data_IF_830103187223
#
_entry.id   IF_830103187223
#
_cell.length_a   1.000
_cell.length_b   1.000
_cell.length_c   1.000
_cell.angle_alpha   90.00
_cell.angle_beta   90.00
_cell.angle_gamma   90.00
#
_symmetry.space_group_name_H-M   'P 1'
#
loop_
_entity.id
_entity.type
_entity.pdbx_description
1 polymer ?
#
# COMPACT_ATOMS: atom_id res chain seq x y z
N UNK A 1 21.21 4.09 7.03
CA UNK A 1 20.52 2.96 7.62
C UNK A 1 20.54 1.90 6.74
N UNK A 2 20.49 0.30 6.88
CA UNK A 2 20.21 -0.51 6.62
C UNK A 2 18.61 -0.63 6.12
N UNK A 3 18.72 -0.25 4.93
CA UNK A 3 17.34 -0.95 4.60
C UNK A 3 16.90 -2.44 3.90
N UNK A 4 15.74 -3.51 4.16
CA UNK A 4 15.97 -4.46 3.86
C UNK A 4 14.11 -4.33 3.46
N UNK A 5 14.20 -4.00 1.69
CA UNK A 5 12.90 -4.46 1.11
C UNK A 5 12.33 -5.59 0.57
N UNK A 6 11.48 -6.43 0.80
CA UNK A 6 10.92 -7.95 0.73
C UNK A 6 9.37 -7.40 0.16
N UNK A 7 8.56 -8.11 -0.79
CA UNK A 7 7.49 -8.00 -1.35
C UNK A 7 7.03 -9.47 -1.87
N UNK A 8 5.75 -10.19 -1.69
CA UNK A 8 5.00 -10.49 -2.57
C UNK A 8 4.04 -10.70 -2.70
N UNK A 9 3.49 -11.02 -3.44
CA UNK A 9 2.17 -10.54 -4.84
C UNK A 9 1.55 -12.19 -5.29
N UNK A 10 0.37 -12.31 -5.32
CA UNK A 10 -0.09 -13.85 -5.67
C UNK A 10 -1.51 -13.62 -5.55
N UNK A 11 -1.65 -14.46 -6.95
CA UNK A 11 -3.65 -14.10 -7.61
C UNK A 11 -4.11 -15.26 -6.86
N UNK A 12 -3.85 -15.78 -5.94
CA UNK A 12 -4.60 -16.94 -5.22
C UNK A 12 -4.74 -17.82 -6.23
N UNK A 13 -6.03 -18.99 -5.13
CA UNK A 13 -6.31 -19.86 -6.09
C UNK A 13 -7.53 -19.71 -6.50
N UNK A 14 -8.57 -18.63 -6.53
CA UNK A 14 -10.44 -18.23 -6.50
C UNK A 14 -10.06 -17.51 -8.13
N UNK A 15 -9.29 -15.92 -7.86
CA UNK A 15 -9.36 -15.60 -8.92
C UNK A 15 -8.97 -15.47 -9.89
N UNK A 16 -9.87 -15.26 -11.58
CA UNK A 16 -8.94 -15.68 -12.81
C UNK A 16 -7.64 -14.33 -12.93
N UNK A 17 -7.44 -13.28 -12.41
CA UNK A 17 -6.20 -12.17 -12.54
C UNK A 17 -6.16 -11.46 -11.38
N UNK A 18 -5.25 -11.41 -10.70
CA UNK A 18 -4.37 -10.39 -10.11
C UNK A 18 -4.44 -9.10 -9.99
N UNK A 19 -5.67 -8.60 -9.59
CA UNK A 19 -6.38 -6.77 -9.58
C UNK A 19 -5.40 -6.24 -8.18
N UNK A 20 -4.63 -6.60 -7.99
CA UNK A 20 -3.64 -6.10 -6.44
C UNK A 20 -2.40 -5.47 -7.57
N UNK A 21 -2.06 -4.10 -6.89
CA UNK A 21 -0.89 -3.33 -7.29
C UNK A 21 0.31 -3.06 -6.39
N UNK A 22 1.28 -2.52 -6.48
CA UNK A 22 2.01 -1.72 -5.47
C UNK A 22 3.44 -1.60 -6.06
N UNK A 23 3.73 -0.45 -5.65
CA UNK A 23 5.53 -0.18 -5.64
C UNK A 23 5.99 0.00 -4.30
N UNK A 24 6.96 0.15 -4.60
CA UNK A 24 8.24 0.56 -3.59
C UNK A 24 9.54 1.46 -4.00
N UNK A 25 9.82 2.32 -3.61
CA UNK A 25 10.68 3.63 -4.17
C UNK A 25 12.02 3.79 -3.27
N UNK A 26 12.67 3.50 -3.33
CA UNK A 26 13.81 4.31 -2.38
C UNK A 26 15.06 4.94 -2.95
N UNK A 27 14.99 6.45 -2.43
CA UNK A 27 15.90 7.17 -3.54
C UNK A 27 16.89 7.73 -1.77
N UNK A 28 17.92 9.02 -2.19
CA UNK A 28 18.82 9.24 -1.39
C UNK A 28 18.43 10.91 -1.56
N UNK A 29 18.34 11.83 -0.69
CA UNK A 29 18.65 13.27 -0.85
C UNK A 29 19.18 13.36 -0.10
N UNK A 30 20.39 14.31 -0.49
CA UNK A 30 21.54 14.29 0.38
C UNK A 30 21.95 13.12 1.26
N UNK A 31 21.74 13.29 2.76
CA UNK A 31 22.19 11.78 3.82
C UNK A 31 21.13 11.37 4.09
N UNK A 32 19.69 11.65 3.88
CA UNK A 32 18.87 11.53 3.95
C UNK A 32 18.72 10.26 2.93
N UNK A 33 17.74 9.00 3.10
CA UNK A 33 16.79 7.99 2.49
C UNK A 33 15.51 8.17 3.16
N UNK A 34 15.14 8.54 2.04
CA UNK A 34 13.29 8.20 1.64
C UNK A 34 13.21 7.26 0.91
N UNK A 35 12.23 6.85 0.95
CA UNK A 35 11.61 5.48 0.57
C UNK A 35 9.66 5.19 0.78
N UNK A 36 9.13 5.60 -0.59
CA UNK A 36 7.43 5.23 -0.73
C UNK A 36 7.58 3.95 -1.17
N UNK A 37 6.18 3.61 -0.27
CA UNK A 37 5.58 2.30 -0.81
C UNK A 37 4.14 2.49 -0.72
N UNK A 38 3.47 1.83 -1.43
CA UNK A 38 1.73 1.53 -1.87
C UNK A 38 1.68 0.62 -2.31
N UNK A 39 0.44 0.28 -1.92
CA UNK A 39 -0.80 -0.94 -2.35
C UNK A 39 -1.88 -0.46 -2.16
N UNK A 40 -2.57 -1.55 -3.45
CA UNK A 40 -3.32 -0.64 -4.18
C UNK A 40 -4.06 -2.11 -4.51
N UNK A 41 -5.64 -2.10 -3.86
CA UNK A 41 -6.27 -3.82 -4.22
C UNK A 41 -7.68 -2.98 -5.47
N UNK A 42 -6.77 -3.21 -6.69
CA UNK A 42 -8.08 -3.65 -7.63
C UNK A 42 -9.56 -4.07 -7.55
N UNK A 43 -10.73 -3.26 -7.16
CA UNK A 43 -11.93 -3.74 -7.04
C UNK A 43 -12.47 -3.50 -7.98
N UNK A 44 -13.53 -4.66 -8.88
CA UNK A 44 -14.50 -4.50 -9.92
C UNK A 44 -14.39 -5.95 -10.53
N UNK A 45 -15.26 -6.21 -11.39
CA UNK A 45 -15.34 -7.14 -12.74
C UNK A 45 -14.36 -7.26 -13.95
N UNK A 46 -13.72 -8.07 -14.21
CA UNK A 46 -12.95 -8.44 -15.54
C UNK A 46 -11.12 -7.35 -14.95
N UNK A 47 -10.63 -6.92 -15.70
CA UNK A 47 -9.46 -6.40 -16.19
C UNK A 47 -9.80 -4.90 -15.22
N UNK A 48 -10.86 -4.05 -15.22
CA UNK A 48 -11.24 -3.18 -14.79
C UNK A 48 -10.45 -2.58 -13.30
N UNK A 49 -10.85 -3.17 -12.68
CA UNK A 49 -9.57 -3.38 -11.07
C UNK A 49 -8.28 -2.94 -11.45
N UNK A 50 -7.30 -4.19 -11.56
CA UNK A 50 -6.17 -3.87 -12.42
C UNK A 50 -5.93 -2.34 -13.28
N UNK A 51 -6.59 -2.07 -13.60
CA UNK A 51 -6.28 -0.64 -14.62
C UNK A 51 -5.90 0.62 -13.06
N UNK A 52 -7.45 0.50 -12.16
CA UNK A 52 -7.52 1.44 -11.55
C UNK A 52 -6.33 1.47 -10.48
N UNK A 53 -5.86 -0.11 -9.88
CA UNK A 53 -4.69 -0.27 -8.98
C UNK A 53 -3.44 0.24 -9.24
N UNK A 54 -3.12 -0.20 -11.00
CA UNK A 54 -2.12 0.45 -11.84
C UNK A 54 -2.23 1.40 -11.46
N UNK A 55 -2.79 1.97 -12.14
CA UNK A 55 -3.07 3.60 -12.07
C UNK A 55 -2.53 4.21 -10.79
N UNK A 56 -2.89 4.06 -9.85
CA UNK A 56 -2.92 5.11 -8.56
C UNK A 56 -1.42 4.33 -8.36
N UNK A 57 -1.09 3.64 -8.22
CA UNK A 57 0.77 2.94 -7.79
C UNK A 57 1.34 4.05 -9.04
N UNK A 58 0.84 4.10 -10.04
CA UNK A 58 1.65 4.83 -10.75
C UNK A 58 2.03 6.56 -10.93
N UNK A 59 0.89 7.11 -10.66
CA UNK A 59 0.31 8.80 -9.67
C UNK A 59 1.25 8.77 -8.48
N UNK A 60 1.71 8.01 -7.64
CA UNK A 60 2.52 7.71 -6.31
C UNK A 60 3.71 8.04 -6.92
N UNK A 61 4.55 6.77 -7.99
CA UNK A 61 5.52 6.89 -8.46
C UNK A 61 6.12 8.36 -9.40
N UNK A 62 5.46 8.89 -10.05
CA UNK A 62 5.29 9.85 -10.66
C UNK A 62 5.57 11.11 -9.68
N UNK A 63 4.52 10.95 -8.72
CA UNK A 63 4.69 11.77 -7.27
C UNK A 63 6.54 11.57 -6.96
N UNK A 64 6.60 10.72 -6.46
CA UNK A 64 7.67 10.39 -6.10
C UNK A 64 9.26 11.49 -6.76
N UNK A 65 8.87 10.32 -7.79
CA UNK A 65 9.91 11.11 -9.16
C UNK A 65 10.00 12.74 -9.44
N UNK A 66 8.98 13.35 -9.65
CA UNK A 66 8.75 14.56 -10.05
C UNK A 66 8.50 15.50 -9.04
N UNK A 67 8.03 15.36 -8.17
CA UNK A 67 7.32 16.27 -6.90
C UNK A 67 8.40 15.90 -5.58
N UNK A 68 8.27 14.92 -5.29
CA UNK A 68 8.81 14.72 -3.95
C UNK A 68 9.96 15.86 -3.80
N UNK A 69 11.15 15.58 -4.88
CA UNK A 69 12.60 16.50 -5.27
C UNK A 69 12.08 17.87 -4.37
N UNK A 70 11.30 18.23 -6.04
CA UNK A 70 11.11 19.92 -4.91
C UNK A 70 10.46 20.13 -3.56
N UNK A 71 9.91 19.38 -2.94
CA UNK A 71 8.96 19.54 -1.35
C UNK A 71 10.30 18.97 -1.01
N UNK A 72 11.26 18.18 -0.83
CA UNK A 72 12.37 18.05 0.17
C UNK A 72 13.16 19.15 0.12
N UNK A 73 13.47 19.67 -0.87
CA UNK A 73 14.30 20.97 -1.22
C UNK A 73 13.44 22.08 -0.32
N UNK A 74 12.23 22.49 -0.19
CA UNK A 74 11.63 23.48 0.36
C UNK A 74 11.33 23.26 1.35
N UNK A 75 11.80 22.10 1.83
CA UNK A 75 11.60 21.36 3.71
C UNK A 75 9.90 20.94 3.75
N UNK A 76 10.21 19.44 3.93
CA UNK A 76 8.96 18.78 4.12
C UNK A 76 8.42 19.11 4.85
N UNK A 77 7.23 19.32 4.87
CA UNK A 77 5.92 19.17 5.53
C UNK A 77 5.17 18.17 5.47
N UNK A 78 4.22 17.76 7.06
CA UNK A 78 3.09 17.31 6.59
C UNK A 78 2.01 18.13 5.49
N UNK A 79 1.24 19.47 5.69
CA UNK A 79 0.53 19.78 4.47
C UNK A 79 1.33 19.42 3.01
N UNK A 80 2.23 19.87 3.03
CA UNK A 80 2.96 19.44 1.47
C UNK A 80 2.54 18.23 0.85
N UNK A 81 3.25 17.46 1.59
CA UNK A 81 2.91 15.68 1.85
C UNK A 81 1.00 15.60 1.15
N UNK A 82 0.39 15.90 2.35
CA UNK A 82 -1.25 15.54 2.29
C UNK A 82 -1.72 16.63 1.19
N UNK A 83 -1.45 17.59 0.55
CA UNK A 83 -2.11 18.45 -0.61
C UNK A 83 -1.21 17.84 -1.65
N UNK A 84 -0.51 17.63 -1.76
CA UNK A 84 0.34 16.98 -3.00
C UNK A 84 -0.64 15.62 -3.36
N UNK A 85 -0.72 14.71 -2.60
CA UNK A 85 -1.40 13.35 -2.63
C UNK A 85 -2.59 13.33 -2.34
N UNK A 86 -3.41 14.38 -2.10
CA UNK A 86 -4.89 15.09 -2.24
C UNK A 86 -4.80 14.90 -3.89
N UNK A 87 -4.50 15.83 -4.15
CA UNK A 87 -4.15 16.65 -5.71
C UNK A 87 -4.22 15.17 -6.49
N UNK A 88 -3.44 14.26 -6.65
CA UNK A 88 -3.09 13.37 -7.59
C UNK A 88 -4.24 11.93 -7.24
N UNK A 89 -4.97 11.99 -6.11
CA UNK A 89 -5.54 10.96 -5.75
C UNK A 89 -7.21 11.70 -6.37
N UNK A 90 -7.66 12.48 -6.25
CA UNK A 90 -8.63 13.98 -6.60
C UNK A 90 -8.75 13.96 -8.25
N UNK A 91 -7.30 14.26 -8.97
CA UNK A 91 -7.53 13.86 -10.28
C UNK A 91 -7.39 12.44 -11.25
N UNK A 92 -6.97 11.51 -10.16
CA UNK A 92 -7.40 10.18 -10.99
C UNK A 92 -8.30 9.25 -10.34
N UNK A 93 -9.58 10.21 -8.90
CA UNK A 93 -10.56 9.72 -9.03
C UNK A 93 -11.47 9.88 -9.86
N UNK A 94 -11.41 11.25 -10.05
CA UNK A 94 -12.37 11.66 -11.47
C UNK A 94 -12.03 11.26 -13.12
N UNK A 95 -10.35 10.63 -13.56
CA UNK A 95 -10.26 10.51 -14.36
C UNK A 95 -11.02 8.36 -14.59
N UNK A 96 -10.85 7.90 -13.23
CA UNK A 96 -11.65 6.72 -13.27
C UNK A 96 -13.08 6.79 -13.50
N UNK A 97 -13.70 7.56 -12.46
CA UNK A 97 -15.43 7.77 -12.30
C UNK A 97 -15.61 8.10 -13.87
N UNK A 98 -15.14 9.31 -14.97
CA UNK A 98 -15.22 9.32 -15.92
C UNK A 98 -15.26 8.41 -17.14
N UNK A 99 -14.05 7.34 -16.82
CA UNK A 99 -13.61 6.34 -17.82
C UNK A 99 -15.13 5.23 -17.48
N UNK A 100 -15.29 4.88 -15.87
CA UNK A 100 -16.60 4.16 -15.53
C UNK A 100 -17.76 4.53 -16.45
N UNK A 101 -17.86 5.94 -16.45
CA UNK A 101 -19.28 6.07 -17.19
C UNK A 101 -19.35 5.79 -18.52
N UNK A 102 -18.13 6.27 -19.44
CA UNK A 102 -17.97 5.81 -20.45
C UNK A 102 -18.24 4.63 -20.89
N UNK A 103 -17.52 3.65 -20.27
CA UNK A 103 -17.62 2.12 -20.65
C UNK A 103 -18.40 1.58 -19.79
N UNK A 104 -19.68 1.98 -18.95
CA UNK A 104 -20.95 1.28 -17.92
C UNK A 104 -20.07 0.05 -17.34
N UNK A 105 -18.80 0.79 -16.76
CA UNK A 105 -18.14 -0.35 -16.00
C UNK A 105 -18.53 0.43 -14.35
N UNK A 106 -18.42 -1.01 -13.23
CA UNK A 106 -18.33 -0.27 -12.36
C UNK A 106 -16.61 -1.21 -12.18
N UNK A 107 -16.42 -0.39 -11.91
CA UNK A 107 -14.77 -0.96 -10.86
C UNK A 107 -14.32 0.41 -10.06
N UNK A 108 -13.09 0.61 -9.23
CA UNK A 108 -12.18 0.95 -8.63
C UNK A 108 -10.72 0.40 -7.72
N UNK A 109 -10.40 1.20 -7.01
CA UNK A 109 -9.56 0.39 -6.44
C UNK A 109 -8.80 1.49 -4.74
N UNK A 110 -8.38 0.16 -4.00
CA UNK A 110 -8.30 0.82 -2.50
C UNK A 110 -6.77 1.50 -2.90
N UNK A 111 -6.50 2.65 -1.51
CA UNK A 111 -5.38 2.41 -2.19
C UNK A 111 -4.36 2.38 -0.22
N UNK A 112 -3.55 2.47 -0.35
CA UNK A 112 -2.24 2.15 1.58
C UNK A 112 -0.91 2.35 0.55
N UNK A 113 -0.75 3.84 1.28
CA UNK A 113 0.56 4.84 0.69
C UNK A 113 0.90 5.22 1.86
N UNK A 114 2.78 5.13 1.99
CA UNK A 114 3.33 5.44 3.01
C UNK A 114 4.86 5.96 2.49
N UNK A 115 5.06 6.86 2.81
CA UNK A 115 6.39 7.88 2.51
C UNK A 115 6.90 7.60 4.38
N UNK A 116 8.13 7.45 4.00
CA UNK A 116 9.55 7.31 5.25
C UNK A 116 10.41 8.22 4.48
N UNK A 117 10.28 9.60 5.33
CA UNK A 117 10.81 10.78 5.30
C UNK A 117 11.69 11.27 6.09
N UNK A 118 13.02 11.59 6.66
CA UNK A 118 13.38 12.26 7.83
C UNK A 118 13.50 11.14 8.75
N UNK A 119 12.34 11.55 10.30
CA UNK A 119 12.32 11.19 11.33
C UNK A 119 10.83 10.69 11.21
N UNK A 120 10.03 10.61 10.32
CA UNK A 120 8.87 10.78 10.05
C UNK A 120 8.28 9.49 9.06
N UNK A 121 7.12 9.35 9.29
CA UNK A 121 6.42 8.32 8.15
C UNK A 121 5.04 9.32 8.20
N UNK A 122 4.97 9.32 6.94
CA UNK A 122 3.25 9.97 6.36
C UNK A 122 2.40 8.81 5.45
N UNK A 123 0.99 8.85 5.54
CA UNK A 123 0.50 7.93 5.17
C UNK A 123 -0.63 8.38 4.61
N UNK A 124 -1.30 7.46 3.90
CA UNK A 124 -2.75 7.67 3.19
C UNK A 124 -3.68 6.79 3.36
N UNK A 125 -4.97 6.24 2.98
CA UNK A 125 -5.61 5.59 2.96
C UNK A 125 -6.67 5.72 2.47
N UNK A 126 -7.25 4.82 1.28
CA UNK A 126 -8.58 4.88 0.60
C UNK A 126 -8.91 3.33 0.49
N UNK A 127 -10.59 2.81 1.28
CA UNK A 127 -10.38 1.40 1.41
C UNK A 127 -10.03 0.61 2.72
N UNK A 128 -9.63 -0.52 2.55
CA UNK A 128 -9.21 -1.81 3.67
C UNK A 128 -8.19 -2.47 3.34
N UNK A 129 -7.13 -1.85 2.39
CA UNK A 129 -6.00 -2.45 2.53
C UNK A 129 -5.13 -1.34 3.70
N UNK A 130 -4.31 -2.33 4.73
CA UNK A 130 -3.73 -1.78 5.62
C UNK A 130 -2.19 -1.39 5.45
N UNK A 131 -1.74 -0.64 6.47
CA UNK A 131 -0.01 -0.57 6.84
C UNK A 131 -0.12 -1.05 8.23
N UNK A 132 1.02 -1.57 8.84
CA UNK A 132 1.46 -1.83 10.11
C UNK A 132 2.55 -1.51 10.47
N UNK A 133 2.59 -1.02 11.54
CA UNK A 133 3.89 -0.56 11.96
C UNK A 133 4.52 -1.30 12.92
N UNK A 134 5.71 -1.53 13.53
CA UNK A 134 6.65 -2.49 14.31
C UNK A 134 7.50 -1.67 14.60
N UNK A 135 7.27 -1.23 15.80
CA UNK A 135 8.86 -0.94 16.88
C UNK A 135 9.49 -1.67 17.58
N UNK A 136 9.65 -3.33 17.34
CA UNK A 136 10.29 -3.55 17.95
C UNK A 136 9.84 -3.97 19.36
N UNK A 137 8.90 -3.31 20.33
CA UNK A 137 8.07 -3.99 20.78
C UNK A 137 6.76 -4.73 20.90
N UNK A 138 6.34 -4.42 19.48
CA UNK A 138 4.95 -4.64 19.39
C UNK A 138 4.66 -4.18 17.89
N UNK A 139 3.30 -4.73 17.25
CA UNK A 139 2.89 -4.35 16.04
C UNK A 139 1.42 -3.50 16.08
N UNK A 140 1.27 -2.06 15.67
CA UNK A 140 0.48 -1.33 15.62
C UNK A 140 -0.35 -1.52 14.04
N UNK A 141 -1.70 -1.35 14.03
CA UNK A 141 -2.39 -0.97 12.49
C UNK A 141 -2.68 0.18 12.94
N UNK A 142 -1.99 1.01 11.40
CA UNK A 142 -1.88 2.70 11.41
C UNK A 142 -3.25 2.66 10.64
N UNK A 143 -3.51 2.06 9.98
CA UNK A 143 -4.61 2.13 9.20
C UNK A 143 -5.97 1.78 9.36
N UNK A 144 -7.29 1.99 9.55
CA UNK A 144 -8.27 1.88 9.78
C UNK A 144 -9.58 1.19 8.66
N UNK A 145 -10.06 0.27 8.41
CA UNK A 145 -10.44 -0.17 7.53
C UNK A 145 -11.82 0.65 7.27
N UNK A 146 -12.07 0.94 6.04
CA UNK A 146 -12.95 1.61 5.66
C UNK A 146 -14.12 0.36 4.97
N UNK A 147 -14.63 -0.05 5.68
CA UNK A 147 -15.71 -1.56 5.55
C UNK A 147 -17.19 -1.20 6.52
N UNK A 148 -18.10 -1.34 5.74
CA UNK A 148 -19.46 -1.64 6.77
C UNK A 148 -19.29 -2.24 7.82
N UNK A 149 -18.85 -3.47 8.18
CA UNK A 149 -18.57 -4.14 9.74
C UNK A 149 -17.73 -3.09 10.74
N UNK A 150 -16.38 -2.46 9.83
CA UNK A 150 -15.57 -1.76 10.90
C UNK A 150 -16.72 -0.17 11.58
N UNK A 151 -17.39 0.19 10.44
CA UNK A 151 -18.51 1.42 10.87
C UNK A 151 -19.28 0.77 11.83
N UNK A 152 -20.21 -0.36 11.79
CA UNK A 152 -21.08 -1.07 12.51
C UNK A 152 -20.31 -1.28 14.20
N UNK A 153 -19.16 -1.69 13.55
CA UNK A 153 -18.39 -1.81 15.52
C UNK A 153 -18.07 -0.31 15.56
N UNK A 154 -17.95 0.47 15.52
CA UNK A 154 -17.63 1.63 15.36
C UNK A 154 -19.19 2.35 16.48
N UNK A 155 -20.25 2.30 15.92
CA UNK A 155 -21.29 2.20 15.74
C UNK A 155 -22.32 2.04 17.35
N UNK A 156 -21.03 0.70 17.68
CA UNK A 156 -21.46 -0.24 19.09
C UNK A 156 -22.25 -1.04 18.71
N UNK A 157 -22.67 -1.55 17.55
CA UNK A 157 -23.51 -2.42 16.91
C UNK A 157 -23.29 -3.99 16.85
N UNK A 158 -21.72 -4.07 16.22
CA UNK A 158 -20.95 -4.99 16.04
C UNK A 158 -19.27 -4.99 16.97
N UNK A 159 -19.68 -6.13 17.84
CA UNK A 159 -18.09 -6.78 18.10
C UNK A 159 -16.97 -6.70 17.45
N UNK A 160 -15.54 -6.68 18.15
CA UNK A 160 -14.76 -6.12 17.29
C UNK A 160 -14.28 -7.64 16.85
N UNK A 161 -14.49 -8.86 18.04
CA UNK A 161 -14.18 -10.38 17.55
C UNK A 161 -15.57 -10.75 16.65
N UNK A 162 -16.63 -9.77 16.87
CA UNK A 162 -17.68 -10.83 15.39
C UNK A 162 -17.90 -10.43 14.29
N UNK A 163 -16.62 -9.02 14.17
CA UNK A 163 -16.51 -8.23 12.84
C UNK A 163 -15.85 -9.49 12.13
N UNK A 164 -14.43 -10.26 12.74
CA UNK A 164 -13.89 -11.07 11.65
C UNK A 164 -14.78 -12.24 11.01
N UNK A 165 -16.21 -12.69 11.14
CA UNK A 165 -17.00 -13.18 11.00
C UNK A 165 -17.98 -12.61 9.85
N UNK A 166 -18.44 -12.05 10.25
CA UNK A 166 -19.14 -10.67 9.45
C UNK A 166 -18.76 -10.55 8.05
N UNK A 167 -20.33 -10.86 7.47
CA UNK A 167 -19.91 -10.85 5.57
C UNK A 167 -19.90 -9.52 5.42
N UNK A 168 -20.10 -8.92 6.10
CA UNK A 168 -20.01 -6.75 5.76
C UNK A 168 -18.97 -6.31 6.21
N UNK A 169 -17.37 -7.31 6.38
CA UNK A 169 -15.85 -6.89 6.43
C UNK A 169 -15.70 -6.56 5.08
N UNK A 170 -16.00 -7.23 3.78
CA UNK A 170 -15.75 -7.14 2.56
C UNK A 170 -16.57 -6.15 1.57
N UNK A 171 -17.03 -5.58 2.63
CA UNK A 171 -18.31 -4.28 2.04
C UNK A 171 -17.30 -2.99 2.03
N UNK A 172 -16.40 -2.45 1.29
CA UNK A 172 -16.10 -1.39 0.78
C UNK A 172 -17.36 -0.02 0.90
N UNK A 173 -16.53 0.88 1.92
CA UNK A 173 -17.70 2.11 2.21
C UNK A 173 -17.31 3.46 1.05
N UNK A 174 -15.66 3.08 0.78
CA UNK A 174 -14.70 4.52 -0.38
C UNK A 174 -14.27 3.29 -0.77
N UNK A 175 -13.74 3.47 -1.99
CA UNK A 175 -12.72 3.11 -3.48
C UNK A 175 -12.45 4.38 -4.00
N UNK A 176 -11.54 4.31 -4.68
CA UNK A 176 -10.67 5.37 -6.07
C UNK A 176 -12.04 4.87 -6.91
N UNK A 177 -12.69 6.09 -7.90
CA UNK A 177 -12.96 4.84 -9.00
C UNK A 177 -14.67 5.02 -9.30
N UNK A 178 -15.27 5.25 -7.81
CA UNK A 178 -16.40 5.14 -7.33
C UNK A 178 -17.42 5.75 -6.11
N UNK A 179 -17.76 6.45 -6.50
CA UNK A 179 -19.08 6.99 -5.74
C UNK A 179 -18.32 8.36 -5.04
N UNK A 180 -18.44 8.61 -3.61
CA UNK A 180 -17.52 10.02 -3.18
C UNK A 180 -16.15 9.23 -2.18
N UNK A 181 -15.16 9.52 -2.55
CA UNK A 181 -13.82 9.62 -1.96
C UNK A 181 -13.22 10.57 -0.83
N UNK A 182 -13.27 10.18 0.07
CA UNK A 182 -12.44 10.98 1.50
C UNK A 182 -11.48 10.00 2.14
N UNK A 183 -10.40 10.41 1.19
CA UNK A 183 -9.01 10.32 1.83
C UNK A 183 -8.40 10.33 2.86
N UNK A 184 -8.29 9.60 4.18
CA UNK A 184 -7.56 9.70 5.35
C UNK A 184 -5.87 9.94 5.29
N UNK A 185 -5.16 10.97 5.72
CA UNK A 185 -3.99 11.42 5.94
C UNK A 185 -3.60 11.44 7.24
N UNK A 186 -2.52 11.00 7.51
CA UNK A 186 -2.12 11.00 9.00
C UNK A 186 -0.29 10.87 8.59
N UNK A 187 0.37 11.10 10.08
CA UNK A 187 1.69 11.40 9.91
C UNK A 187 2.00 11.25 11.41
N UNK A 188 3.27 10.56 11.62
CA UNK A 188 3.79 10.20 13.10
C UNK A 188 5.50 10.18 12.97
N UNK A 189 6.26 9.87 14.16
CA UNK A 189 7.35 10.03 14.24
C UNK A 189 7.90 8.28 13.66
N UNK A 190 8.79 8.17 12.74
CA UNK A 190 9.45 7.37 12.42
C UNK A 190 10.30 6.67 13.72
N UNK A 191 10.33 5.50 14.19
CA UNK A 191 11.32 4.89 15.57
C UNK A 191 12.50 4.60 14.63
N UNK A 192 13.58 4.57 15.61
CA UNK A 192 14.99 4.44 15.14
C UNK A 192 15.13 3.06 14.71
N UNK A 193 14.57 2.40 15.31
CA UNK A 193 14.44 0.95 14.21
C UNK A 193 12.96 0.36 14.15
N UNK A 194 12.97 -0.04 13.18
CA UNK A 194 11.32 -0.98 12.74
C UNK A 194 11.49 -1.75 11.44
N UNK A 195 9.66 -2.17 11.66
CA UNK A 195 9.29 -2.25 10.03
C UNK A 195 8.44 -1.76 9.97
N UNK A 196 7.24 -1.64 8.67
CA UNK A 196 6.24 -1.33 8.28
C UNK A 196 5.74 -2.36 7.27
N UNK A 197 4.55 -3.10 7.21
CA UNK A 197 3.91 -4.01 6.31
C UNK A 197 2.82 -3.20 5.72
N UNK A 198 3.03 -2.92 4.27
CA UNK A 198 1.73 -2.53 3.57
C UNK A 198 0.93 -3.84 3.23
N UNK A 199 -0.29 -4.31 3.01
CA UNK A 199 -1.02 -5.30 2.19
C UNK A 199 -2.40 -4.66 1.92
N UNK A 200 -2.63 -5.91 0.91
CA UNK A 200 -4.38 -6.05 0.61
C UNK A 200 -5.09 -6.46 1.54
N UNK A 201 -5.94 -6.81 1.46
CA UNK A 201 -7.00 -7.37 2.76
C UNK A 201 -7.08 -9.12 2.81
N UNK A 202 -6.48 -9.81 1.39
CA UNK A 202 -6.21 -10.72 1.41
C UNK A 202 -5.13 -11.24 2.13
N UNK A 203 -4.07 -10.67 2.37
CA UNK A 203 -2.66 -10.99 3.17
C UNK A 203 -2.82 -11.20 4.90
N UNK A 204 -3.81 -10.36 5.37
CA UNK A 204 -3.93 -9.73 6.63
C UNK A 204 -5.57 -10.32 7.23
N UNK A 205 -6.31 -10.39 6.24
CA UNK A 205 -7.97 -11.42 6.86
C UNK A 205 -7.32 -12.32 8.16
N UNK A 206 -6.32 -13.37 8.09
CA UNK A 206 -6.02 -14.13 8.67
C UNK A 206 -4.99 -14.08 9.55
N UNK A 207 -4.51 -12.96 9.83
CA UNK A 207 -3.70 -12.42 10.55
C UNK A 207 -4.22 -11.59 11.76
N UNK A 208 -3.34 -11.84 12.67
CA UNK A 208 -3.61 -11.19 14.04
C UNK A 208 -1.90 -10.05 14.31
N UNK A 209 -1.97 -8.91 14.80
CA UNK A 209 -1.13 -7.97 14.66
C UNK A 209 0.30 -8.92 15.60
N UNK A 210 0.23 -9.85 16.57
CA UNK A 210 1.20 -10.42 17.40
C UNK A 210 1.35 -11.52 16.30
N UNK A 211 1.06 -12.00 15.25
CA UNK A 211 1.77 -12.97 13.87
C UNK A 211 2.32 -12.02 12.91
N UNK A 212 1.89 -11.18 12.53
CA UNK A 212 2.91 -9.63 11.84
C UNK A 212 4.32 -9.47 12.13
N UNK A 213 3.71 -9.20 14.21
CA UNK A 213 4.76 -8.92 14.60
C UNK A 213 6.32 -10.45 14.80
N UNK A 214 5.83 -11.17 14.96
CA UNK A 214 6.62 -12.36 14.50
C UNK A 214 7.37 -12.36 13.19
N UNK A 215 6.87 -12.37 12.45
CA UNK A 215 6.66 -12.15 10.91
C UNK A 215 8.26 -11.17 10.81
N UNK A 216 8.35 -10.44 11.27
CA UNK A 216 9.35 -9.20 11.08
C UNK A 216 10.23 -9.39 12.37
N UNK A 217 9.80 -9.54 13.48
CA UNK A 217 10.91 -10.00 14.51
C UNK A 217 12.06 -11.38 14.22
N UNK A 218 11.53 -12.00 14.01
CA UNK A 218 11.38 -13.67 13.73
C UNK A 218 12.85 -14.10 12.74
N UNK A 219 13.02 -12.84 11.67
CA UNK A 219 13.68 -12.69 10.39
C UNK A 219 14.59 -11.90 10.32
N UNK A 220 15.93 -12.47 10.22
CA UNK A 220 16.98 -11.84 10.35
C UNK A 220 17.46 -11.27 8.80
N UNK A 221 17.50 -12.03 8.06
CA UNK A 221 17.97 -11.50 6.70
C UNK A 221 16.82 -11.25 5.52
N UNK A 222 16.95 -10.86 4.98
CA UNK A 222 15.85 -10.34 3.39
C UNK A 222 15.23 -12.05 2.89
N UNK A 223 16.38 -12.92 2.89
CA UNK A 223 15.24 -14.68 2.89
C UNK A 223 14.84 -15.21 3.78
N UNK A 224 15.11 -15.06 4.77
CA UNK A 224 14.34 -15.88 5.72
C UNK A 224 13.20 -14.92 5.73
N UNK A 225 12.99 -13.62 5.42
CA UNK A 225 11.85 -12.74 5.86
C UNK A 225 10.50 -13.21 4.49
N UNK A 226 11.37 -13.27 3.26
CA UNK A 226 10.69 -13.58 2.08
C UNK A 226 10.01 -15.07 2.12
N UNK A 227 10.65 -16.16 2.49
CA UNK A 227 10.02 -17.39 2.74
C UNK A 227 9.20 -17.67 4.03
N UNK A 228 9.17 -16.58 4.74
CA UNK A 228 8.04 -16.15 5.93
C UNK A 228 6.75 -15.46 5.34
N UNK A 229 7.01 -15.06 4.09
CA UNK A 229 6.02 -14.37 3.58
C UNK A 229 5.28 -15.47 2.86
N UNK A 230 5.84 -15.85 1.92
CA UNK A 230 5.59 -17.38 1.00
C UNK A 230 4.97 -18.48 2.31
N UNK A 231 5.51 -18.65 3.49
CA UNK A 231 4.42 -19.57 4.59
C UNK A 231 3.03 -18.90 4.69
N UNK A 232 2.95 -17.68 5.03
CA UNK A 232 1.94 -16.75 5.63
C UNK A 232 1.75 -16.37 3.98
N UNK A 233 1.46 -16.85 2.86
CA UNK A 233 0.27 -16.85 1.82
C UNK A 233 -0.16 -18.02 1.79
N UNK A 234 0.93 -19.47 1.57
CA UNK A 234 -0.07 -20.50 2.56
C UNK A 234 -1.07 -20.49 3.53
N UNK A 235 -0.59 -20.23 4.57
CA UNK A 235 -1.25 -20.30 5.93
C UNK A 235 -2.69 -19.50 5.62
N UNK A 236 -2.77 -18.14 4.71
CA UNK A 236 -4.08 -17.55 4.05
C UNK A 236 -4.65 -18.89 3.70
N UNK A 237 -4.37 -19.06 2.36
CA UNK A 237 -5.26 -19.52 1.35
C UNK A 237 -5.33 -21.47 1.76
N UNK A 238 -4.61 -21.76 3.08
CA UNK A 238 -5.18 -22.78 3.38
C UNK A 238 -6.39 -22.39 4.74
N UNK A 239 -6.34 -21.40 5.16
CA UNK A 239 -7.31 -21.27 5.63
C UNK A 239 -8.63 -20.41 5.07
N UNK A 240 -8.68 -20.61 3.72
CA UNK A 240 -9.99 -20.31 2.64
C UNK A 240 -9.78 -18.62 2.44
N UNK A 241 -9.05 -18.21 2.12
CA UNK A 241 -8.74 -17.00 1.10
C UNK A 241 -8.92 -17.17 0.44
N UNK A 242 -9.47 -16.42 -0.38
CA UNK A 242 -10.13 -16.26 -1.70
C UNK A 242 -9.84 -14.98 -2.83
N UNK A 243 -8.90 -14.27 -2.21
CA UNK A 243 -8.72 -13.06 -2.76
C UNK A 243 -7.04 -12.94 -3.51
N UNK A 244 -6.78 -11.95 -4.00
CA UNK A 244 -5.12 -11.74 -4.51
C UNK A 244 -4.46 -11.46 -2.94
N UNK A 245 -3.02 -11.55 -3.05
CA UNK A 245 -2.13 -11.57 -1.85
C UNK A 245 -1.28 -11.21 -1.63
N UNK A 246 -0.95 -9.79 -1.37
CA UNK A 246 -0.07 -8.57 -1.49
C UNK A 246 0.48 -8.07 -0.34
N UNK A 247 1.81 -8.06 0.15
CA UNK A 247 2.20 -7.68 0.61
C UNK A 247 4.31 -6.97 0.48
N UNK A 248 3.98 -5.75 1.29
CA UNK A 248 5.14 -5.07 1.34
C UNK A 248 5.86 -5.22 2.49
N UNK A 249 6.83 -5.32 2.97
CA UNK A 249 7.63 -5.31 3.90
C UNK A 249 9.08 -4.18 3.66
N UNK A 250 9.51 -3.18 4.45
CA UNK A 250 10.71 -2.50 4.49
C UNK A 250 11.09 -2.64 6.23
N UNK A 251 12.12 -3.02 6.51
CA UNK A 251 12.66 -3.13 8.19
C UNK A 251 13.94 -2.08 7.58
N UNK A 252 14.09 -1.36 9.00
CA UNK A 252 15.08 -0.10 9.08
C UNK A 252 15.64 -0.88 10.34
N UNK A 253 17.15 -0.78 10.45
CA UNK A 253 18.05 -0.74 11.96
C UNK A 253 18.33 0.96 11.87
N UNK A 254 18.89 1.74 13.32
CA UNK A 254 18.91 2.91 13.72
C UNK A 254 20.43 2.81 12.81
N UNK A 255 21.46 1.88 12.37
CA UNK A 255 22.93 2.20 12.27
C UNK A 255 22.71 3.49 10.87
N UNK A 256 22.90 4.51 10.93
CA UNK A 256 23.83 5.76 9.71
C UNK A 256 25.13 4.66 9.40
N UNK A 257 24.63 3.79 7.60
CA UNK A 257 25.85 3.69 6.77
C UNK A 257 26.12 5.27 6.52
N UNK A 258 27.45 5.48 7.02
CA UNK A 258 28.84 6.47 6.47
C UNK A 258 28.57 6.31 4.72
N UNK A 259 27.29 6.48 4.16
CA UNK A 259 27.92 6.46 2.57
C UNK A 259 28.82 7.32 1.93
N UNK A 260 29.82 6.85 1.05
CA UNK A 260 30.66 7.71 0.54
C UNK A 260 30.03 8.95 -0.61
N UNK A 261 30.32 10.68 -0.80
CA UNK A 261 29.36 11.25 -1.14
C UNK A 261 29.39 11.09 -2.57
N UNK A 262 28.82 9.86 -3.54
CA UNK A 262 28.55 9.68 -4.33
C UNK A 262 27.25 9.09 -4.31
N UNK A 263 25.97 9.87 -5.13
CA UNK A 263 24.75 9.72 -5.19
C UNK A 263 24.66 8.65 -5.94
N UNK A 264 24.47 7.59 -6.03
CA UNK A 264 24.12 6.09 -6.33
C UNK A 264 22.73 5.99 -5.88
N UNK A 265 21.65 5.81 -6.84
CA UNK A 265 21.09 6.06 -7.26
C UNK A 265 20.37 4.22 -6.92
N UNK A 266 20.09 3.91 -5.97
CA UNK A 266 19.95 2.51 -6.05
C UNK A 266 18.16 2.50 -6.10
N UNK A 267 17.70 2.67 -7.19
CA UNK A 267 16.75 2.04 -7.90
C UNK A 267 16.24 0.65 -7.64
N UNK A 268 15.76 0.71 -6.22
CA UNK A 268 15.13 -1.20 -6.41
C UNK A 268 13.57 -1.16 -6.90
N UNK A 269 13.80 -1.64 -7.81
CA UNK A 269 12.41 -2.15 -8.95
C UNK A 269 11.67 -3.14 -8.41
N UNK A 270 10.37 -2.78 -7.58
CA UNK A 270 9.23 -3.94 -7.51
C UNK A 270 8.21 -3.47 -8.29
N UNK A 271 8.14 -4.37 -9.80
CA UNK A 271 7.15 -3.55 -10.38
C UNK A 271 6.03 -5.13 -10.72
N UNK A 272 5.43 -5.68 -9.79
CA UNK A 272 4.42 -7.13 -10.81
C UNK A 272 3.84 -6.51 -10.64
N UNK A 273 2.67 -5.62 -11.33
CA UNK A 273 1.34 -5.93 -11.97
C UNK A 273 0.96 -7.58 -12.61
N UNK A 274 -0.35 -7.74 -13.52
CA UNK A 274 -0.71 -9.02 -13.72
C UNK A 274 0.13 -8.69 -15.27
N UNK A 275 0.05 -9.93 -16.22
CA UNK A 275 0.51 -10.20 -17.20
C UNK A 275 0.76 -9.09 -18.46
N UNK A 276 -0.48 -7.86 -17.92
CA UNK A 276 -0.75 -7.01 -19.46
C UNK A 276 1.07 -5.70 -19.56
N UNK A 277 1.23 -5.04 -20.74
CA UNK A 277 2.40 -5.11 -20.92
C UNK A 277 2.28 -3.42 -20.92
N UNK A 278 3.01 -2.44 -20.17
CA UNK A 278 3.23 -1.03 -19.66
C UNK A 278 2.35 -0.38 -21.15
N UNK A 279 2.59 -0.89 -22.36
CA UNK A 279 1.93 0.20 -23.22
C UNK A 279 0.59 -0.29 -23.40
N UNK A 280 -0.55 -1.21 -23.16
CA UNK A 280 -1.74 -1.39 -23.25
C UNK A 280 -2.09 -0.18 -22.03
N UNK A 281 -1.56 -0.05 -20.85
CA UNK A 281 -2.32 0.75 -20.27
C UNK A 281 -1.69 2.43 -20.14
N UNK A 282 -0.91 3.11 -21.38
CA UNK A 282 -0.58 4.37 -21.95
C UNK A 282 -1.62 4.39 -22.62
N UNK A 283 -2.00 3.41 -23.43
CA UNK A 283 -3.14 4.01 -24.43
C UNK A 283 -4.61 4.02 -23.77
N UNK A 284 -4.72 3.25 -23.08
CA UNK A 284 -6.26 3.52 -22.35
C UNK A 284 -6.31 5.00 -21.45
N UNK A 285 -5.11 5.21 -20.43
CA UNK A 285 -5.14 5.87 -19.74
C UNK A 285 -4.26 7.24 -20.00
N UNK A 286 -3.52 7.50 -21.17
CA UNK A 286 -2.74 8.35 -21.31
C UNK A 286 -2.99 9.50 -22.21
N UNK A 287 -4.41 10.00 -21.96
CA UNK A 287 -5.07 11.31 -22.40
C UNK A 287 -5.64 12.04 -21.32
N UNK A 288 -5.19 10.85 -20.06
CA UNK A 288 -6.12 11.18 -18.76
C UNK A 288 -5.20 11.52 -17.92
N UNK A 289 -3.91 11.28 -18.11
CA UNK A 289 -2.72 11.15 -16.73
C UNK A 289 -2.31 12.48 -17.24
#
# INVERSE_FOLDING_TARGET
MALQLVHITDKGDVRSSNQDSFCARISSFGQETVALLAVCDGVGGLQAGELASTGAVRCFEDWFEQQLPQIMQSGLTDTMVFLSWHQILENLHNALCEYAERSAMQFGTTVSALLIASDRLYWVQVGDSRIYLDDGAGTEQLTKDQTLAMREVEAGRLSPEAMQTDQRKNILLQCLGYGKMEPVFQSGPRPQRGAVVLCSDGFCHYLAEKQIHRLLTETETREQLWQQMQKTVEYCRAHGETDNITALVLKWDGQEQKRSDSAEWIEVWARLSGEAAPEEYDRELGGIL
#
